data_IF_300766701930
#
_entry.id   IF_300766701930
#
_cell.length_a   1.000
_cell.length_b   1.000
_cell.length_c   1.000
_cell.angle_alpha   90.00
_cell.angle_beta   90.00
_cell.angle_gamma   90.00
#
_symmetry.space_group_name_H-M   'P 1'
#
loop_
_entity.id
_entity.type
_entity.pdbx_description
1 polymer ?
#
# COMPACT_ATOMS: atom_id res chain seq x y z
N UNK A 1 -53.20 -17.43 1.16
CA UNK A 1 -52.03 -18.16 1.24
C UNK A 1 -51.19 -17.04 1.93
N UNK A 2 -50.76 -17.91 3.53
CA UNK A 2 -49.79 -17.08 4.15
C UNK A 2 -47.93 -16.63 3.60
N UNK A 3 -47.32 -16.47 2.67
CA UNK A 3 -46.11 -15.76 2.68
C UNK A 3 -45.46 -16.10 3.79
N UNK A 4 -45.02 -16.66 4.00
CA UNK A 4 -44.16 -16.89 5.41
C UNK A 4 -43.07 -15.39 5.32
N UNK A 5 -43.42 -14.97 6.29
CA UNK A 5 -42.41 -13.42 6.38
C UNK A 5 -41.00 -14.26 6.17
N UNK A 6 -40.69 -15.56 7.02
CA UNK A 6 -39.13 -16.28 6.68
C UNK A 6 -38.99 -16.33 5.71
N UNK A 7 -39.12 -17.14 5.04
CA UNK A 7 -38.69 -17.15 3.45
C UNK A 7 -38.65 -16.06 2.82
N UNK A 8 -38.99 -14.82 2.72
CA UNK A 8 -38.52 -13.50 2.05
C UNK A 8 -37.01 -13.26 2.70
N UNK A 9 -36.96 -13.30 4.16
CA UNK A 9 -35.98 -12.77 4.78
C UNK A 9 -34.64 -13.73 4.06
N UNK A 10 -34.69 -14.99 4.35
CA UNK A 10 -34.09 -15.80 3.85
C UNK A 10 -33.07 -15.67 2.30
N UNK A 11 -34.05 -15.18 1.65
CA UNK A 11 -33.98 -14.92 -0.12
C UNK A 11 -33.31 -13.77 0.34
N UNK A 12 -33.47 -12.54 0.91
CA UNK A 12 -32.23 -11.27 1.07
C UNK A 12 -30.91 -11.65 1.80
N UNK A 13 -30.72 -12.76 2.45
CA UNK A 13 -29.68 -13.13 3.45
C UNK A 13 -29.09 -13.81 2.94
N UNK A 14 -29.50 -14.56 1.38
CA UNK A 14 -28.29 -15.47 1.39
C UNK A 14 -27.48 -14.73 0.53
N UNK A 15 -27.38 -13.61 -0.26
CA UNK A 15 -26.48 -12.95 -0.83
C UNK A 15 -25.47 -12.29 -0.35
N UNK A 16 -26.13 -11.91 1.22
CA UNK A 16 -24.79 -11.16 1.72
C UNK A 16 -24.19 -12.54 2.15
N UNK A 17 -24.23 -13.60 2.00
CA UNK A 17 -22.90 -14.66 2.65
C UNK A 17 -22.19 -15.14 1.14
N UNK A 18 -22.52 -14.65 0.01
CA UNK A 18 -21.54 -14.33 -1.03
C UNK A 18 -20.66 -12.97 -1.52
N UNK A 19 -21.05 -12.44 -0.48
CA UNK A 19 -19.82 -10.72 -0.32
C UNK A 19 -18.52 -11.46 -1.04
N UNK A 20 -17.68 -11.19 -1.84
CA UNK A 20 -16.43 -11.70 -1.94
C UNK A 20 -16.36 -10.75 -0.75
N UNK A 21 -15.29 -11.79 0.02
CA UNK A 21 -14.57 -11.12 1.24
C UNK A 21 -13.65 -10.06 0.82
N UNK A 22 -13.53 -8.81 0.43
CA UNK A 22 -12.85 -7.94 0.66
C UNK A 22 -12.02 -7.92 1.85
N UNK A 23 -10.96 -9.22 1.52
CA UNK A 23 -9.60 -8.83 2.49
C UNK A 23 -8.69 -7.63 2.86
N UNK A 24 -9.50 -6.34 3.10
CA UNK A 24 -8.66 -5.29 3.79
C UNK A 24 -7.45 -5.77 4.21
N UNK A 25 -6.51 -5.65 3.96
CA UNK A 25 -5.27 -5.49 4.73
C UNK A 25 -5.36 -4.53 6.13
N UNK A 26 -5.15 -5.36 7.58
CA UNK A 26 -4.35 -4.62 8.31
C UNK A 26 -3.35 -3.84 8.30
N UNK A 27 -3.17 -2.51 8.96
CA UNK A 27 -2.19 -1.82 8.63
C UNK A 27 -1.94 -0.58 9.79
N UNK A 28 -1.06 -0.53 10.20
CA UNK A 28 -1.03 0.46 11.22
C UNK A 28 0.01 1.20 11.09
N UNK A 29 0.35 2.22 10.96
CA UNK A 29 1.14 3.38 11.50
C UNK A 29 3.25 3.26 11.61
N UNK A 30 3.87 3.19 11.04
CA UNK A 30 5.01 3.37 11.50
C UNK A 30 5.53 3.92 12.55
N UNK A 31 5.07 5.27 12.71
CA UNK A 31 5.48 5.63 14.10
C UNK A 31 4.01 5.55 14.88
N UNK A 32 4.14 5.36 16.43
CA UNK A 32 3.30 5.49 16.98
C UNK A 32 2.15 6.22 17.14
N UNK A 33 2.75 7.67 16.34
CA UNK A 33 1.78 8.68 16.86
C UNK A 33 1.09 9.48 15.20
N UNK A 34 1.31 8.64 14.56
CA UNK A 34 0.59 9.06 13.35
C UNK A 34 1.52 10.15 12.61
N UNK A 35 1.35 10.76 11.21
CA UNK A 35 1.62 11.81 10.92
C UNK A 35 0.97 13.23 10.65
N UNK A 36 1.57 14.51 10.13
CA UNK A 36 1.03 15.71 10.36
C UNK A 36 0.31 15.83 8.90
N UNK A 37 1.60 15.21 7.86
CA UNK A 37 0.90 15.29 6.83
C UNK A 37 -0.09 14.78 5.92
N UNK A 38 -0.74 13.84 6.85
CA UNK A 38 -2.37 13.11 6.03
C UNK A 38 -2.42 11.80 6.89
N UNK A 39 -3.09 11.14 6.65
CA UNK A 39 -3.76 9.98 7.25
C UNK A 39 -3.71 8.50 6.00
N UNK A 40 -3.45 7.55 5.92
CA UNK A 40 -3.67 6.43 5.77
C UNK A 40 -4.71 5.92 6.20
N UNK A 41 -6.03 5.54 5.59
CA UNK A 41 -7.33 4.79 5.11
C UNK A 41 -7.53 3.61 4.79
N UNK A 42 -6.46 3.11 3.77
CA UNK A 42 -6.71 1.76 3.11
C UNK A 42 -5.67 1.39 2.75
N UNK A 43 -5.12 0.00 3.11
CA UNK A 43 -4.23 -1.08 1.94
C UNK A 43 -4.97 -2.08 1.74
N UNK A 44 -4.86 -2.17 0.48
CA UNK A 44 -5.33 -3.23 -0.72
C UNK A 44 -3.79 -4.04 -1.50
N UNK A 45 -3.44 -5.55 -1.58
CA UNK A 45 -3.07 -5.62 -2.20
C UNK A 45 -3.50 -7.08 -3.78
N UNK A 46 -2.85 -7.23 -4.65
CA UNK A 46 -3.38 -7.94 -5.30
C UNK A 46 -2.35 -8.59 -5.91
N UNK A 47 -2.08 -10.20 -5.92
CA UNK A 47 -2.99 -11.31 -5.29
C UNK A 47 -2.85 -11.10 -3.69
N UNK A 48 -4.42 -11.63 -3.05
CA UNK A 48 -4.56 -11.33 -1.65
C UNK A 48 -5.45 -12.36 -1.35
N UNK A 49 -5.31 -13.72 -0.66
CA UNK A 49 -3.64 -13.50 -0.02
C UNK A 49 -2.95 -13.98 -1.54
N UNK A 50 -1.68 -13.72 -1.22
CA UNK A 50 -0.16 -14.28 -1.97
C UNK A 50 0.06 -15.62 -1.62
N UNK A 51 -0.11 -16.14 -3.00
CA UNK A 51 0.36 -17.81 -3.39
C UNK A 51 1.65 -17.84 -3.40
N UNK A 52 1.89 -18.72 -3.33
CA UNK A 52 3.51 -19.84 -2.89
C UNK A 52 4.19 -18.87 -4.62
N UNK A 53 3.23 -19.48 -5.39
CA UNK A 53 3.93 -18.91 -7.05
C UNK A 53 4.38 -17.35 -7.53
N UNK A 54 3.45 -16.71 -6.67
CA UNK A 54 3.43 -15.13 -6.74
C UNK A 54 4.93 -14.54 -6.27
N UNK A 55 5.20 -14.15 -7.63
CA UNK A 55 6.72 -13.81 -7.32
C UNK A 55 6.36 -12.23 -7.26
N UNK A 56 5.43 -11.67 -7.48
CA UNK A 56 5.09 -10.17 -7.44
C UNK A 56 3.78 -9.76 -6.63
N UNK A 57 3.94 -8.73 -6.15
CA UNK A 57 2.27 -7.90 -5.68
C UNK A 57 2.57 -6.32 -5.96
N UNK A 58 0.96 -6.50 -5.94
CA UNK A 58 0.90 -4.67 -6.44
C UNK A 58 0.12 -4.32 -5.47
N UNK A 59 0.63 -2.92 -4.58
CA UNK A 59 0.22 -2.78 -3.78
C UNK A 59 -0.36 -1.32 -3.41
N UNK A 60 -1.98 -1.14 -3.28
CA UNK A 60 -2.74 0.58 -3.36
C UNK A 60 -3.06 0.44 -1.90
N UNK A 61 -2.05 2.26 -1.72
CA UNK A 61 -2.50 2.89 -0.38
C UNK A 61 -3.15 4.14 -0.33
N UNK A 62 -4.21 4.27 0.47
CA UNK A 62 -5.05 5.11 -0.10
C UNK A 62 -4.98 5.83 0.94
N UNK A 63 -5.56 7.34 0.96
CA UNK A 63 -5.61 8.55 2.66
C UNK A 63 -6.17 9.64 1.61
N UNK A 64 -5.67 10.48 3.03
CA UNK A 64 -5.99 11.52 2.98
C UNK A 64 -4.66 12.54 3.31
N UNK A 65 -4.34 13.82 2.61
CA UNK A 65 -3.40 14.59 2.60
C UNK A 65 -3.87 15.95 3.72
N UNK A 66 -3.35 16.22 4.60
CA UNK A 66 -3.38 17.09 5.27
C UNK A 66 -2.70 18.15 4.88
N UNK A 67 -1.74 18.25 4.43
CA UNK A 67 -0.26 18.92 4.22
C UNK A 67 0.19 18.20 2.96
N UNK A 68 0.18 19.82 1.65
CA UNK A 68 1.09 19.10 0.42
C UNK A 68 2.25 18.73 0.27
N UNK A 69 2.67 17.70 -0.39
CA UNK A 69 3.98 16.82 -0.54
C UNK A 69 4.55 16.93 -1.73
N UNK A 70 5.66 17.22 -2.03
CA UNK A 70 6.09 17.54 -3.51
C UNK A 70 7.18 16.74 -3.72
N UNK A 71 7.39 16.32 -4.76
CA UNK A 71 8.64 15.59 -5.15
C UNK A 71 8.75 13.97 -4.12
N UNK A 72 7.80 13.41 -4.44
CA UNK A 72 7.17 12.25 -3.47
C UNK A 72 8.04 10.94 -3.67
N UNK A 73 8.69 10.46 -3.55
CA UNK A 73 9.40 9.60 -3.80
C UNK A 73 8.80 8.13 -2.75
N UNK A 74 7.91 6.64 -3.12
CA UNK A 74 7.53 6.12 -2.61
C UNK A 74 9.07 4.76 -2.25
N UNK A 75 9.12 4.71 -1.51
CA UNK A 75 9.94 3.39 -0.38
C UNK A 75 9.04 2.10 -0.74
N UNK A 76 9.04 0.89 -0.82
CA UNK A 76 8.59 -0.25 -0.13
C UNK A 76 9.56 -1.18 0.38
N UNK A 77 9.85 -1.10 1.37
CA UNK A 77 10.66 -2.16 2.36
C UNK A 77 10.25 -3.75 2.95
N UNK A 78 10.59 -4.96 2.95
CA UNK A 78 10.35 -5.55 3.64
C UNK A 78 11.23 -5.83 5.04
N UNK A 79 10.50 -5.51 6.36
CA UNK A 79 11.06 -5.16 7.31
C UNK A 79 10.81 -5.71 8.91
N UNK A 80 12.04 -6.51 9.57
CA UNK A 80 12.07 -6.93 10.44
C UNK A 80 12.88 -6.49 11.63
N UNK A 81 13.02 -7.32 12.51
CA UNK A 81 14.04 -6.25 14.21
C UNK A 81 15.64 -6.26 13.18
N UNK A 82 16.08 -7.75 12.54
CA UNK A 82 17.50 -7.96 11.78
C UNK A 82 17.42 -7.23 10.78
N UNK A 83 16.77 -6.90 9.78
CA UNK A 83 16.37 -6.63 8.43
C UNK A 83 15.47 -5.68 7.80
N UNK A 84 15.76 -5.28 6.75
CA UNK A 84 15.55 -4.00 6.48
C UNK A 84 15.73 -4.09 4.61
N UNK A 85 15.16 -4.34 3.88
CA UNK A 85 15.35 -5.08 2.33
C UNK A 85 14.66 -4.26 1.77
N UNK A 86 14.78 -3.31 1.08
CA UNK A 86 14.23 -2.26 0.32
C UNK A 86 13.92 -3.34 -1.58
N UNK A 87 12.56 -3.31 -1.71
CA UNK A 87 12.06 -3.93 -2.31
C UNK A 87 11.80 -3.02 -3.74
N UNK A 88 11.81 -1.78 -3.67
CA UNK A 88 11.27 -1.15 -4.66
C UNK A 88 11.27 0.79 -4.28
N UNK A 89 11.09 0.82 -5.27
CA UNK A 89 11.72 3.03 -5.00
C UNK A 89 10.69 3.44 -6.27
N UNK A 90 9.83 3.91 -5.83
CA UNK A 90 8.85 4.38 -7.32
C UNK A 90 8.70 6.09 -7.08
N UNK A 91 8.20 6.77 -7.89
CA UNK A 91 8.18 8.05 -7.87
C UNK A 91 6.59 8.43 -8.80
N UNK A 92 6.19 9.69 -8.32
CA UNK A 92 4.68 10.65 -8.84
C UNK A 92 5.21 11.41 -10.43
N UNK A 93 5.17 10.74 -11.49
CA UNK A 93 5.85 11.52 -12.21
C UNK A 93 4.30 12.00 -13.31
N UNK A 94 4.60 12.96 -13.77
CA UNK A 94 3.98 13.47 -15.03
C UNK A 94 4.02 13.28 -15.90
N UNK A 95 3.13 12.49 -16.71
CA UNK A 95 3.30 11.83 -17.85
C UNK A 95 1.99 12.64 -18.56
N UNK A 96 2.33 13.41 -19.46
CA UNK A 96 1.59 14.12 -20.39
C UNK A 96 0.30 14.97 -19.39
N UNK A 97 -0.85 15.07 -18.90
CA UNK A 97 -1.47 16.07 -18.56
C UNK A 97 -1.90 15.13 -17.24
N UNK A 98 -1.30 13.66 -17.02
CA UNK A 98 -1.49 12.75 -15.52
C UNK A 98 -0.70 12.77 -14.52
N UNK A 99 -0.75 12.41 -13.53
CA UNK A 99 0.15 11.61 -12.52
C UNK A 99 0.20 9.99 -12.44
N UNK A 100 1.33 9.68 -12.26
CA UNK A 100 1.70 7.92 -12.87
C UNK A 100 2.45 7.58 -11.81
N UNK A 101 2.59 6.78 -11.00
CA UNK A 101 3.50 5.79 -9.96
C UNK A 101 4.42 5.14 -10.98
N UNK A 102 5.53 5.12 -11.49
CA UNK A 102 6.54 4.53 -11.80
C UNK A 102 7.90 4.26 -11.28
N UNK A 103 8.59 2.74 -11.38
CA UNK A 103 9.64 2.55 -10.84
C UNK A 103 10.96 3.22 -11.84
N UNK A 104 11.92 3.53 -11.77
CA UNK A 104 12.86 3.93 -12.32
C UNK A 104 12.78 5.34 -12.57
N UNK A 105 13.02 5.81 -14.10
CA UNK A 105 13.21 7.17 -14.17
C UNK A 105 12.26 7.94 -14.16
N UNK A 106 12.01 9.38 -14.02
CA UNK A 106 11.26 10.27 -13.90
C UNK A 106 11.88 11.32 -14.03
N UNK A 107 10.98 11.57 -15.35
CA UNK A 107 11.99 13.06 -16.32
C UNK A 107 11.52 14.22 -15.41
N UNK A 108 9.71 14.05 -14.60
CA UNK A 108 8.90 15.50 -14.74
C UNK A 108 8.35 14.84 -13.66
N UNK A 109 9.32 15.43 -12.41
CA UNK A 109 8.37 14.79 -10.84
C UNK A 109 7.44 16.09 -10.61
N UNK A 110 7.01 17.07 -11.32
CA UNK A 110 5.64 18.05 -11.10
C UNK A 110 4.80 17.55 -10.10
N UNK A 111 4.41 16.47 -10.12
CA UNK A 111 3.24 15.91 -9.54
C UNK A 111 3.32 16.32 -7.30
N UNK A 112 2.39 16.41 -7.31
CA UNK A 112 2.37 16.85 -6.11
C UNK A 112 1.11 16.04 -5.49
N UNK A 113 1.13 15.65 -4.16
CA UNK A 113 -0.18 15.10 -3.68
C UNK A 113 -0.49 16.57 -2.39
N UNK A 114 -1.87 16.71 -3.09
CA UNK A 114 -2.18 18.08 -2.77
C UNK A 114 -2.84 17.95 -1.38
N UNK A 115 -2.80 19.12 -0.45
CA UNK A 115 -3.39 19.60 0.64
C UNK A 115 -4.64 19.56 0.86
N UNK A 116 -5.82 18.52 1.35
CA UNK A 116 -6.92 18.43 1.67
C UNK A 116 -7.62 17.66 0.78
N UNK A 117 -6.66 16.73 -0.33
CA UNK A 117 -7.44 16.00 -1.28
C UNK A 117 -7.46 14.67 -0.89
N UNK A 118 -8.24 12.99 -1.11
CA UNK A 118 -7.45 12.05 -1.25
C UNK A 118 -6.87 11.79 -2.40
N UNK A 119 -5.98 10.52 -1.91
CA UNK A 119 -4.83 10.35 -2.83
C UNK A 119 -5.11 8.69 -2.99
N UNK A 120 -4.41 7.85 -3.59
CA UNK A 120 -4.47 7.04 -4.11
C UNK A 120 -3.58 7.00 -4.83
N UNK A 121 -2.40 5.71 -4.37
CA UNK A 121 -1.26 5.47 -5.21
C UNK A 121 -1.23 3.95 -5.61
N UNK A 122 -1.08 3.37 -6.62
CA UNK A 122 -1.11 2.52 -6.91
C UNK A 122 0.42 1.79 -7.56
N UNK A 123 0.84 1.26 -6.47
CA UNK A 123 2.37 0.77 -6.32
C UNK A 123 2.58 -0.76 -7.17
N UNK A 124 2.79 -0.75 -8.55
CA UNK A 124 3.10 -1.85 -9.17
C UNK A 124 4.28 -2.92 -8.54
N UNK A 125 4.11 -4.27 -9.17
CA UNK A 125 5.41 -4.69 -9.12
C UNK A 125 6.01 -5.26 -8.03
N UNK A 126 5.65 -5.12 -6.88
CA UNK A 126 6.63 -5.20 -5.71
C UNK A 126 7.11 -6.59 -5.52
N UNK A 127 8.34 -6.93 -5.65
CA UNK A 127 8.42 -8.33 -4.91
C UNK A 127 8.27 -8.55 -4.11
N UNK A 128 8.00 -10.10 -4.22
CA UNK A 128 7.31 -11.00 -3.16
C UNK A 128 8.59 -11.63 -2.33
N UNK A 129 8.72 -11.29 -1.10
CA UNK A 129 10.06 -11.70 -0.13
C UNK A 129 9.48 -12.80 0.37
N UNK A 130 10.50 -14.34 0.20
CA UNK A 130 9.93 -15.41 0.80
C UNK A 130 10.59 -15.68 2.48
N UNK A 131 11.13 -14.73 3.01
CA UNK A 131 11.62 -14.66 4.23
C UNK A 131 10.67 -15.13 5.50
N UNK A 132 11.44 -16.34 6.22
CA UNK A 132 10.68 -17.22 6.95
C UNK A 132 10.34 -16.46 8.00
N UNK A 133 11.00 -15.20 8.88
CA UNK A 133 10.23 -14.41 9.61
C UNK A 133 9.24 -13.79 9.70
N UNK A 134 8.81 -13.13 10.60
CA UNK A 134 7.63 -12.03 11.06
C UNK A 134 7.85 -10.56 10.15
N UNK A 135 8.71 -10.94 8.64
CA UNK A 135 8.49 -9.41 8.08
C UNK A 135 7.49 -8.55 7.90
N UNK A 136 7.13 -7.30 8.30
CA UNK A 136 5.94 -6.32 7.52
C UNK A 136 6.75 -5.78 6.39
N UNK A 137 5.57 -5.10 5.55
CA UNK A 137 5.77 -4.73 4.19
C UNK A 137 5.81 -3.15 4.87
N UNK A 138 6.30 -2.35 4.43
CA UNK A 138 6.40 -0.77 4.92
C UNK A 138 6.39 -0.31 3.73
N UNK A 139 5.34 0.76 3.45
CA UNK A 139 5.33 2.05 2.73
C UNK A 139 5.74 3.52 3.09
N UNK A 140 6.66 3.70 2.53
CA UNK A 140 7.16 5.46 2.88
C UNK A 140 6.36 6.12 1.88
N UNK A 141 5.67 7.68 2.69
CA UNK A 141 6.06 8.41 1.42
C UNK A 141 7.09 9.73 1.46
N UNK A 142 8.83 9.88 0.92
CA UNK A 142 9.13 10.25 0.92
C UNK A 142 9.28 11.92 0.43
N UNK A 143 9.91 12.80 0.88
CA UNK A 143 9.86 14.32 0.18
C UNK A 143 11.26 14.70 0.03
N UNK A 144 11.56 15.23 -1.01
CA UNK A 144 13.19 15.74 -0.68
C UNK A 144 13.71 16.89 0.15
N UNK A 145 14.25 16.86 0.78
CA UNK A 145 14.97 18.14 1.54
C UNK A 145 15.43 18.89 0.90
N UNK A 146 15.33 20.16 0.12
CA UNK A 146 15.68 20.91 -0.53
C UNK A 146 16.70 21.97 0.47
N UNK A 147 16.96 21.59 1.57
CA UNK A 147 17.67 22.43 2.45
C UNK A 147 19.61 22.03 2.88
N UNK A 148 19.53 20.17 2.30
CA UNK A 148 20.52 19.83 2.67
C UNK A 148 21.28 19.37 1.90
N UNK A 149 21.14 19.55 0.40
CA UNK A 149 21.02 18.94 -0.83
C UNK A 149 22.31 19.32 -1.26
N UNK A 150 23.16 19.78 -0.11
CA UNK A 150 24.85 19.95 -0.56
C UNK A 150 25.94 18.59 -0.33
N UNK A 151 25.31 17.73 0.22
CA UNK A 151 26.01 16.47 0.54
C UNK A 151 25.52 15.68 -0.27
N UNK A 152 26.70 14.39 -0.82
CA UNK A 152 26.04 13.74 -2.02
C UNK A 152 24.94 12.61 -1.52
N UNK A 153 24.62 12.76 -0.61
CA UNK A 153 23.49 11.90 0.31
C UNK A 153 22.48 12.39 0.11
N UNK A 154 21.28 12.66 -0.63
CA UNK A 154 20.25 13.04 -1.10
C UNK A 154 19.31 12.50 0.18
N UNK A 155 19.31 13.45 1.03
CA UNK A 155 18.34 13.36 2.17
C UNK A 155 16.92 13.48 2.03
N UNK A 156 16.36 12.48 2.06
CA UNK A 156 14.72 12.28 2.10
C UNK A 156 14.11 12.29 3.83
N UNK A 157 13.02 13.16 3.08
CA UNK A 157 12.27 13.12 4.49
C UNK A 157 11.21 12.34 4.94
N UNK A 158 10.61 11.67 5.61
CA UNK A 158 9.58 10.54 5.77
C UNK A 158 8.15 11.76 6.41
N UNK A 159 7.27 11.95 5.04
CA UNK A 159 6.19 11.98 5.40
C UNK A 159 4.98 11.35 6.01
N UNK A 160 4.74 10.10 5.59
CA UNK A 160 4.11 9.13 5.97
C UNK A 160 4.54 8.19 5.79
N UNK A 161 4.49 7.07 6.95
CA UNK A 161 4.83 5.49 6.22
C UNK A 161 3.80 5.03 7.14
N UNK A 162 3.22 3.88 6.06
CA UNK A 162 2.70 2.61 6.17
C UNK A 162 2.82 1.49 6.79
N UNK A 163 3.01 0.38 7.63
CA UNK A 163 3.28 -0.51 8.13
C UNK A 163 2.27 -2.30 8.25
N UNK A 164 2.36 -3.14 7.49
CA UNK A 164 1.23 -4.19 7.42
C UNK A 164 1.75 -5.85 7.34
N UNK A 165 1.43 -6.64 7.57
CA UNK A 165 1.60 -7.90 7.31
C UNK A 165 1.18 -8.38 5.70
N UNK A 166 1.84 -9.28 4.78
CA UNK A 166 1.14 -9.40 3.65
C UNK A 166 0.69 -11.15 3.89
N UNK A 167 -0.60 -10.87 4.09
CA UNK A 167 -1.28 -12.91 3.79
C UNK A 167 -1.22 -13.20 3.24
N UNK A 168 -0.54 -14.25 3.69
CA UNK A 168 -0.01 -15.67 2.56
C UNK A 168 -0.73 -16.99 2.14
N UNK A 169 -1.13 -17.60 1.53
CA UNK A 169 -1.98 -18.92 1.11
C UNK A 169 -1.01 -19.92 1.35
N UNK A 170 -1.48 -20.64 2.42
CA UNK A 170 -0.85 -22.04 2.83
C UNK A 170 -0.75 -22.36 1.51
N UNK A 171 0.09 -23.55 1.59
CA UNK A 171 0.06 -24.21 0.00
C UNK A 171 -0.26 -25.67 0.51
N UNK A 172 -1.87 -26.01 1.48
CA UNK A 172 -2.42 -26.73 1.88
C UNK A 172 -2.76 -27.88 0.49
N UNK A 173 -1.86 -28.24 -0.76
CA UNK A 173 -2.35 -29.12 -1.07
C UNK A 173 -2.17 -30.10 0.32
N UNK A 174 -3.38 -30.41 1.06
CA UNK A 174 -3.45 -32.33 1.77
C UNK A 174 -3.47 -32.83 0.53
N UNK A 175 -3.02 -33.70 0.26
CA UNK A 175 -3.37 -34.43 -0.68
C UNK A 175 -4.13 -35.59 -0.57
N UNK A 176 -6.04 -35.62 -0.99
CA UNK A 176 -6.86 -36.43 -0.66
C UNK A 176 -6.40 -37.70 -1.58
#
# INVERSE_FOLDING_TARGET
>A
MATSYIQLLLLVLAPLLFLPALYAVDFGYCNKNGYDYGNFSRVEISPNPVGPEDNYLDITVSGYASKQMNNVTIEVHAKSNETNDLLGVFYICKVGNACVIKSGLCFSPECAIEAGTKFVLPIPKVPVDDLEDDFKYVVSLLEDDPVNSSDYDEKFIERMCVNFVVPMSDSTLESA
#
